data_IF_846620239341
#
_entry.id   IF_846620239341
#
_cell.length_a   1.000
_cell.length_b   1.000
_cell.length_c   1.000
_cell.angle_alpha   90.00
_cell.angle_beta   90.00
_cell.angle_gamma   90.00
#
_symmetry.space_group_name_H-M   'P 1'
#
loop_
_entity.id
_entity.type
_entity.pdbx_description
1 polymer ?
#
# COMPACT_ATOMS: atom_id res chain seq x y z
N UNK A 1 14.07 -15.64 -13.23
CA UNK A 1 13.72 -14.27 -12.38
C UNK A 1 12.70 -13.55 -13.13
N UNK A 2 12.37 -12.95 -12.04
CA UNK A 2 11.05 -12.56 -12.47
C UNK A 2 11.37 -11.19 -12.74
N UNK A 3 10.93 -10.39 -14.01
CA UNK A 3 10.74 -8.88 -14.38
C UNK A 3 8.97 -8.78 -15.07
N UNK A 4 9.26 -7.22 -15.00
CA UNK A 4 8.19 -6.72 -15.31
C UNK A 4 7.96 -6.50 -16.94
N UNK A 5 7.04 -7.16 -17.39
CA UNK A 5 6.57 -6.71 -19.11
C UNK A 5 5.96 -5.21 -19.28
N UNK A 6 6.09 -4.41 -19.83
CA UNK A 6 5.02 -3.03 -19.94
C UNK A 6 4.79 -3.01 -21.97
N UNK A 7 3.55 -3.08 -21.58
CA UNK A 7 3.43 -3.01 -23.07
C UNK A 7 3.15 -1.36 -23.67
N UNK A 8 3.32 -0.44 -23.12
CA UNK A 8 3.12 1.18 -23.36
C UNK A 8 1.98 1.34 -24.24
N UNK A 9 0.66 1.13 -24.23
CA UNK A 9 -0.39 1.33 -25.14
C UNK A 9 -0.72 2.70 -25.24
N UNK A 10 -0.52 3.02 -24.32
CA UNK A 10 -1.05 4.72 -24.68
C UNK A 10 -0.33 5.45 -24.82
N UNK A 11 -0.48 7.26 -25.49
CA UNK A 11 0.83 7.56 -26.22
C UNK A 11 1.65 8.21 -25.47
N UNK A 12 1.37 8.15 -23.54
CA UNK A 12 2.62 8.75 -22.98
C UNK A 12 2.16 7.73 -21.48
N UNK A 13 3.17 6.48 -22.11
CA UNK A 13 3.45 5.63 -21.42
C UNK A 13 4.11 6.00 -19.70
N UNK A 14 2.40 5.50 -18.49
CA UNK A 14 2.55 6.47 -17.50
C UNK A 14 3.27 5.29 -16.20
N UNK A 15 2.91 3.73 -16.54
CA UNK A 15 3.14 2.87 -15.55
C UNK A 15 4.88 2.64 -15.42
N UNK A 16 4.92 2.69 -14.42
CA UNK A 16 6.34 2.06 -13.34
C UNK A 16 6.38 1.18 -12.49
N UNK A 17 7.49 0.36 -12.70
CA UNK A 17 7.66 -1.00 -12.25
C UNK A 17 9.25 -0.78 -11.15
N UNK A 18 9.19 -1.41 -10.35
CA UNK A 18 10.69 -1.49 -9.94
C UNK A 18 10.96 -2.70 -8.92
N UNK A 19 12.12 -3.96 -9.37
CA UNK A 19 12.00 -5.04 -8.78
C UNK A 19 13.83 -4.90 -8.00
N UNK A 20 13.82 -4.92 -6.29
CA UNK A 20 14.95 -4.95 -6.25
C UNK A 20 15.47 -6.04 -4.91
N UNK A 21 16.69 -6.40 -4.41
CA UNK A 21 17.08 -7.33 -2.92
C UNK A 21 17.41 -6.07 -2.00
N UNK A 22 16.71 -6.06 -0.92
CA UNK A 22 16.67 -4.34 -0.03
C UNK A 22 17.32 -5.48 0.91
N UNK A 23 18.80 -5.05 1.89
CA UNK A 23 19.12 -5.19 3.12
C UNK A 23 18.84 -3.96 4.61
N UNK A 24 17.68 -4.41 5.12
CA UNK A 24 17.67 -3.99 6.21
C UNK A 24 18.77 -4.02 7.55
N UNK A 25 19.70 -3.14 8.00
CA UNK A 25 20.38 -2.97 9.05
C UNK A 25 20.18 -2.34 10.10
N UNK A 26 20.08 -2.84 11.13
CA UNK A 26 19.81 -1.37 12.77
C UNK A 26 20.13 -0.07 12.28
N UNK A 27 19.76 1.17 12.22
CA UNK A 27 20.07 2.12 12.12
C UNK A 27 21.34 2.73 13.31
N UNK A 28 22.15 2.61 12.94
CA UNK A 28 23.65 3.23 13.70
C UNK A 28 23.14 4.15 14.98
N UNK A 29 23.26 3.77 15.95
CA UNK A 29 22.18 5.01 17.11
C UNK A 29 23.07 6.41 16.93
N UNK A 30 22.17 7.30 16.44
CA UNK A 30 22.60 8.54 16.58
C UNK A 30 23.10 8.70 17.95
N UNK A 31 24.29 9.01 18.04
CA UNK A 31 25.35 9.35 18.93
C UNK A 31 24.58 10.48 19.39
N UNK A 32 23.86 10.64 20.85
CA UNK A 32 23.68 11.50 21.37
C UNK A 32 24.88 12.30 22.14
N UNK A 33 25.82 12.83 21.16
CA UNK A 33 27.14 13.47 21.24
C UNK A 33 26.64 15.11 22.42
N UNK A 34 26.66 14.34 23.32
CA UNK A 34 26.32 15.96 24.65
C UNK A 34 27.77 16.79 24.17
N UNK A 35 27.68 18.24 23.95
CA UNK A 35 28.47 18.87 23.90
C UNK A 35 30.08 18.69 24.64
N UNK A 36 30.60 18.28 25.22
CA UNK A 36 31.72 18.14 26.48
C UNK A 36 32.70 19.27 25.94
N UNK A 37 32.35 20.56 26.70
CA UNK A 37 33.19 21.78 26.60
C UNK A 37 34.47 21.83 27.45
N UNK A 38 35.69 22.05 27.03
CA UNK A 38 36.95 22.37 27.36
C UNK A 38 38.20 20.98 27.24
N UNK A 39 39.01 21.68 26.22
CA UNK A 39 40.46 21.61 26.31
C UNK A 39 41.36 21.81 25.32
N UNK A 40 41.59 23.25 25.23
CA UNK A 40 43.23 23.41 24.52
C UNK A 40 44.09 22.54 24.18
N UNK A 41 44.43 23.19 22.67
CA UNK A 41 45.63 22.98 21.91
C UNK A 41 47.08 21.96 22.68
N UNK A 42 47.34 21.30 21.30
CA UNK A 42 48.57 21.42 20.16
C UNK A 42 48.51 20.65 19.10
N UNK A 43 49.44 21.26 17.73
CA UNK A 43 49.88 21.11 16.36
C UNK A 43 50.88 19.94 16.72
N UNK A 44 50.90 18.85 16.02
CA UNK A 44 52.11 18.55 14.77
C UNK A 44 52.19 17.01 14.48
N UNK A 45 52.68 17.08 12.93
CA UNK A 45 53.32 16.04 12.15
C UNK A 45 52.56 14.40 11.99
N UNK A 46 52.40 14.76 10.91
CA UNK A 46 52.24 13.44 10.13
C UNK A 46 53.90 12.99 9.55
N UNK A 47 54.71 11.75 8.91
CA UNK A 47 53.41 10.49 8.37
C UNK A 47 54.16 9.73 9.18
N UNK A 48 53.70 8.26 8.50
CA UNK A 48 54.43 6.57 8.44
C UNK A 48 54.22 5.63 9.64
N UNK A 49 53.78 4.66 8.96
CA UNK A 49 54.47 3.04 8.59
C UNK A 49 53.71 1.76 9.74
N UNK A 50 52.82 1.37 9.35
CA UNK A 50 52.89 -0.63 9.16
C UNK A 50 51.82 -0.40 10.60
N UNK A 51 50.55 -1.39 9.69
CA UNK A 51 50.35 -2.63 10.89
C UNK A 51 49.33 -2.62 11.88
N UNK A 52 48.01 -2.31 11.65
CA UNK A 52 47.12 -3.00 12.62
C UNK A 52 46.02 -3.86 11.84
N UNK A 53 45.85 -5.16 11.38
CA UNK A 53 44.80 -5.67 11.49
C UNK A 53 43.58 -4.91 12.01
N UNK A 54 42.73 -4.86 11.47
CA UNK A 54 41.39 -4.09 11.90
C UNK A 54 40.88 -5.97 11.77
N UNK A 55 40.46 -6.37 13.45
CA UNK A 55 39.33 -7.14 13.58
C UNK A 55 38.06 -6.64 13.24
N UNK A 56 37.88 -7.27 11.45
CA UNK A 56 36.17 -7.21 10.97
C UNK A 56 35.39 -7.66 12.53
N UNK A 57 35.41 -6.35 13.11
CA UNK A 57 34.06 -6.46 14.03
C UNK A 57 32.23 -7.22 12.95
N UNK A 58 32.37 -8.57 13.96
CA UNK A 58 31.53 -9.23 13.13
C UNK A 58 30.14 -7.81 12.50
N UNK A 59 30.10 -7.84 11.54
CA UNK A 59 29.25 -6.20 11.32
C UNK A 59 27.56 -7.07 11.44
N UNK A 60 27.02 -6.67 12.16
CA UNK A 60 25.56 -6.99 12.35
C UNK A 60 24.87 -7.18 11.34
N UNK A 61 24.84 -8.60 10.70
CA UNK A 61 24.10 -9.29 9.82
C UNK A 61 22.41 -8.72 9.91
N UNK A 62 22.45 -8.63 8.35
CA UNK A 62 21.31 -7.17 7.84
C UNK A 62 20.02 -8.32 7.51
N UNK A 63 18.79 -7.95 7.43
CA UNK A 63 17.79 -9.19 7.11
C UNK A 63 17.86 -8.66 5.88
N UNK A 64 17.69 -9.42 4.75
CA UNK A 64 17.70 -9.35 3.61
C UNK A 64 16.50 -9.95 3.37
N UNK A 65 15.31 -8.71 2.12
CA UNK A 65 13.91 -8.82 1.94
C UNK A 65 14.15 -8.52 0.18
N UNK A 66 13.07 -9.36 -0.69
CA UNK A 66 12.95 -9.07 -2.06
C UNK A 66 11.44 -8.17 -2.17
N UNK A 67 11.58 -7.09 -2.94
CA UNK A 67 10.93 -6.19 -3.08
C UNK A 67 10.46 -5.81 -4.42
N UNK A 68 9.00 -5.84 -4.63
CA UNK A 68 8.78 -5.80 -6.18
C UNK A 68 7.71 -4.82 -6.00
N UNK A 69 7.43 -4.10 -6.93
CA UNK A 69 6.23 -3.05 -7.00
C UNK A 69 5.86 -1.99 -9.02
N UNK A 70 4.67 -2.06 -8.37
CA UNK A 70 3.67 -1.37 -9.79
C UNK A 70 2.92 -0.15 -9.45
N UNK A 71 3.56 0.94 -10.24
CA UNK A 71 2.74 2.16 -10.05
C UNK A 71 1.92 1.83 -11.50
N UNK A 72 0.69 2.79 -11.49
CA UNK A 72 0.22 3.04 -12.56
C UNK A 72 -0.62 4.14 -12.64
N UNK A 73 0.76 4.99 -13.46
CA UNK A 73 0.48 6.63 -13.90
C UNK A 73 -0.81 7.04 -14.00
N UNK A 74 -1.17 8.60 -13.38
CA UNK A 74 -1.89 9.37 -14.48
C UNK A 74 -1.66 10.88 -14.17
N UNK A 75 -2.28 11.42 -15.52
CA UNK A 75 -2.42 12.87 -15.42
C UNK A 75 -0.50 13.46 -15.14
N UNK A 76 -0.08 12.59 -15.91
CA UNK A 76 1.57 12.75 -15.94
C UNK A 76 2.19 11.14 -15.03
N UNK A 77 3.69 11.14 -15.52
CA UNK A 77 4.37 10.29 -14.98
C UNK A 77 5.08 10.56 -13.80
N UNK A 78 5.15 11.44 -13.58
CA UNK A 78 5.73 12.16 -12.53
C UNK A 78 5.71 11.54 -10.78
N UNK A 79 4.43 11.23 -10.60
CA UNK A 79 4.26 10.44 -9.47
C UNK A 79 5.22 9.05 -9.31
N UNK A 80 4.64 8.92 -10.39
CA UNK A 80 5.09 7.06 -10.82
C UNK A 80 6.80 6.76 -10.81
N UNK A 81 7.27 8.00 -11.33
CA UNK A 81 8.63 7.77 -11.44
C UNK A 81 9.42 7.87 -10.22
N UNK A 82 8.90 9.11 -9.64
CA UNK A 82 9.40 9.30 -7.96
C UNK A 82 9.34 8.32 -7.28
N UNK A 83 7.83 7.69 -7.13
CA UNK A 83 7.42 6.47 -5.95
C UNK A 83 8.33 5.18 -6.47
N UNK A 84 8.67 5.33 -7.79
CA UNK A 84 9.39 3.91 -8.01
C UNK A 84 10.54 3.70 -7.76
N UNK A 85 11.48 4.67 -7.96
CA UNK A 85 12.75 5.35 -7.31
C UNK A 85 13.05 5.40 -5.36
N UNK A 86 11.47 5.71 -5.12
CA UNK A 86 11.83 6.58 -4.09
C UNK A 86 11.16 5.39 -2.63
N UNK A 87 10.19 4.58 -3.14
CA UNK A 87 9.45 3.81 -1.85
C UNK A 87 9.64 3.20 -1.11
N UNK A 88 10.95 2.68 -2.11
CA UNK A 88 11.45 1.07 -1.64
C UNK A 88 12.68 1.52 -0.47
N UNK A 89 13.33 2.72 -0.53
CA UNK A 89 14.16 3.51 0.72
C UNK A 89 13.28 3.86 1.99
N UNK A 90 11.98 4.56 1.74
CA UNK A 90 10.77 4.38 2.97
C UNK A 90 10.83 3.48 3.32
N UNK A 91 10.55 2.20 2.76
CA UNK A 91 10.22 0.75 3.28
C UNK A 91 11.45 0.56 4.30
N UNK A 92 12.33 0.68 3.81
CA UNK A 92 13.64 0.17 4.02
C UNK A 92 14.16 0.96 5.69
N UNK A 93 13.79 2.23 5.64
CA UNK A 93 13.82 2.94 6.68
C UNK A 93 12.83 2.66 7.88
N UNK A 94 11.92 2.41 7.18
CA UNK A 94 10.54 1.99 8.46
C UNK A 94 10.52 0.38 8.81
N UNK A 95 11.31 -0.24 8.26
CA UNK A 95 11.76 -1.62 8.70
C UNK A 95 13.17 -1.41 9.75
N UNK A 96 13.97 -0.67 9.24
CA UNK A 96 15.45 -0.14 10.22
C UNK A 96 15.03 -0.36 11.72
N UNK A 97 13.84 0.33 12.20
CA UNK A 97 13.10 0.71 13.19
C UNK A 97 12.58 -0.39 14.18
N UNK A 98 12.76 -1.86 13.12
CA UNK A 98 11.90 -2.78 13.79
C UNK A 98 12.68 -4.08 13.37
N UNK A 99 13.67 -3.95 12.53
CA UNK A 99 14.64 -5.07 12.17
C UNK A 99 14.85 -5.82 13.14
N UNK A 100 15.33 -5.42 14.12
CA UNK A 100 15.76 -6.27 15.23
C UNK A 100 15.08 -6.89 16.55
N UNK A 101 13.95 -6.49 16.60
CA UNK A 101 12.69 -7.16 16.98
C UNK A 101 12.29 -8.51 15.77
N UNK A 102 12.23 -8.03 14.48
CA UNK A 102 11.66 -8.75 13.56
C UNK A 102 13.12 -10.03 13.50
N UNK A 103 14.16 -10.47 13.68
CA UNK A 103 15.06 -11.20 13.98
C UNK A 103 15.25 -12.36 15.05
N UNK A 104 14.21 -11.84 16.45
CA UNK A 104 14.07 -12.83 16.84
C UNK A 104 12.56 -13.15 17.43
N UNK A 105 11.95 -13.81 16.75
CA UNK A 105 10.27 -14.05 16.50
C UNK A 105 10.00 -14.70 17.97
N UNK A 106 10.85 -15.16 19.40
CA UNK A 106 10.93 -15.31 20.52
C UNK A 106 10.55 -14.72 21.36
N UNK A 107 10.56 -13.06 20.76
CA UNK A 107 10.84 -12.07 21.88
C UNK A 107 9.49 -11.22 21.22
N UNK A 108 8.61 -11.13 21.73
CA UNK A 108 7.37 -9.91 21.72
C UNK A 108 7.76 -8.79 21.42
N UNK A 109 6.87 -7.73 20.50
CA UNK A 109 7.65 -6.57 20.39
C UNK A 109 7.45 -5.49 21.80
N UNK A 110 8.34 -5.04 21.94
CA UNK A 110 8.25 -4.00 23.42
C UNK A 110 7.15 -3.07 23.16
N UNK A 111 6.36 -2.48 23.88
CA UNK A 111 5.61 -1.65 24.41
C UNK A 111 6.11 -0.16 24.44
N UNK A 112 7.24 -0.06 24.98
CA UNK A 112 7.79 0.46 24.78
C UNK A 112 9.34 0.97 24.60
N UNK A 113 9.90 1.22 23.93
CA UNK A 113 11.12 1.23 23.12
C UNK A 113 12.20 1.75 24.56
N UNK A 114 12.98 0.96 25.40
CA UNK A 114 14.05 1.03 26.15
C UNK A 114 13.95 0.89 27.51
N UNK A 115 12.54 0.36 27.50
CA UNK A 115 12.12 -0.45 28.86
C UNK A 115 12.77 -1.83 29.00
N UNK A 116 13.30 -2.65 29.96
CA UNK A 116 13.74 -3.86 29.79
C UNK A 116 12.66 -4.77 30.28
N UNK A 117 12.47 -5.83 29.47
CA UNK A 117 11.36 -6.42 29.75
C UNK A 117 11.42 -7.20 31.69
N UNK A 118 10.82 -7.01 32.29
CA UNK A 118 10.46 -7.49 33.65
C UNK A 118 10.88 -8.78 33.33
N UNK A 119 12.17 -9.62 33.63
CA UNK A 119 11.98 -11.27 33.94
C UNK A 119 11.11 -11.58 35.13
N UNK A 120 10.27 -11.91 35.21
CA UNK A 120 9.28 -12.76 35.93
C UNK A 120 8.88 -14.08 35.46
N UNK A 121 9.44 -15.19 36.02
CA UNK A 121 8.84 -16.29 35.73
C UNK A 121 7.36 -16.50 35.41
N UNK A 122 6.91 -17.29 34.38
CA UNK A 122 5.58 -17.51 33.76
C UNK A 122 4.88 -18.07 34.95
N UNK A 123 4.46 -17.86 35.79
CA UNK A 123 2.93 -18.22 36.91
C UNK A 123 2.36 -17.35 37.75
N UNK A 124 2.40 -16.09 37.15
CA UNK A 124 1.18 -14.90 37.67
C UNK A 124 0.98 -13.95 36.75
N UNK A 125 -0.21 -14.19 37.08
CA UNK A 125 -0.88 -12.84 36.49
C UNK A 125 -0.43 -11.02 36.84
N UNK A 126 0.75 -11.30 36.08
CA UNK A 126 0.93 -9.76 36.36
C UNK A 126 0.38 -8.59 36.20
N UNK A 127 0.19 -7.69 37.30
CA UNK A 127 -0.27 -6.38 37.46
C UNK A 127 0.94 -5.61 36.93
N UNK A 128 0.68 -5.24 35.95
CA UNK A 128 2.22 -4.34 36.26
C UNK A 128 1.70 -2.87 36.82
N UNK A 129 2.72 -2.40 38.08
CA UNK A 129 2.25 -1.50 39.14
C UNK A 129 2.64 0.55 38.64
N UNK A 130 1.87 1.07 37.11
CA UNK A 130 2.00 2.48 37.43
C UNK A 130 2.60 3.06 38.35
N UNK A 131 3.87 3.58 38.28
CA UNK A 131 4.02 4.75 39.26
C UNK A 131 2.96 5.76 39.33
N UNK A 132 2.58 6.01 40.55
CA UNK A 132 1.84 6.90 40.95
C UNK A 132 2.56 8.36 40.07
N UNK A 133 2.17 9.16 39.35
CA UNK A 133 1.34 10.24 39.17
C UNK A 133 1.42 10.69 40.90
N UNK A 134 2.33 12.03 41.22
CA UNK A 134 2.23 12.51 41.96
C UNK A 134 1.75 14.05 42.01
N UNK A 135 0.36 14.18 43.08
CA UNK A 135 -0.07 15.41 42.81
C UNK A 135 -0.95 15.29 43.77
N UNK A 136 -0.87 16.03 44.85
CA UNK A 136 -1.52 16.84 45.74
C UNK A 136 -2.24 16.54 47.48
N UNK A 137 -1.53 16.23 48.12
CA UNK A 137 -2.34 16.28 49.56
C UNK A 137 -3.54 16.34 49.94
N UNK A 138 -4.03 15.25 50.62
CA UNK A 138 -5.22 15.34 52.01
C UNK A 138 -5.81 14.00 52.11
N UNK A 139 -6.14 13.88 53.48
CA UNK A 139 -7.03 12.89 54.40
C UNK A 139 -6.76 11.49 54.72
N UNK A 140 -6.52 11.25 55.81
CA UNK A 140 -6.35 9.47 56.28
C UNK A 140 -7.67 9.19 57.06
N UNK A 141 -8.34 7.77 55.80
CA UNK A 141 -9.11 7.68 56.64
C UNK A 141 -10.55 6.75 55.47
N UNK A 142 -10.21 5.88 54.54
CA UNK A 142 -11.05 4.86 54.82
C UNK A 142 -10.34 3.79 53.63
N UNK A 143 -10.75 1.97 53.86
CA UNK A 143 -10.03 1.24 52.98
C UNK A 143 -11.14 1.40 51.37
N UNK A 144 -11.49 1.87 50.35
CA UNK A 144 -12.00 1.47 49.11
C UNK A 144 -10.49 1.64 48.13
N UNK A 145 -9.65 0.94 47.97
CA UNK A 145 -8.83 1.03 46.68
C UNK A 145 -10.17 0.81 45.30
N UNK A 146 -10.31 1.82 43.88
CA UNK A 146 -10.64 1.51 43.31
C UNK A 146 -10.47 -0.12 42.48
N UNK A 147 -11.58 -0.52 41.81
CA UNK A 147 -11.07 -1.58 41.24
C UNK A 147 -9.97 -0.90 39.84
N UNK A 148 -8.87 -2.16 39.54
CA UNK A 148 -8.47 -1.23 38.72
C UNK A 148 -8.76 -1.40 37.30
N UNK A 149 -8.74 -0.21 36.67
CA UNK A 149 -8.97 0.08 35.67
C UNK A 149 -8.77 -0.80 34.58
N UNK A 150 -8.84 -1.70 33.66
CA UNK A 150 -8.68 -2.70 32.84
C UNK A 150 -7.11 -2.30 32.25
N UNK A 151 -6.18 -2.68 32.59
CA UNK A 151 -4.75 -2.33 31.84
C UNK A 151 -4.62 -4.20 31.36
N UNK A 152 -5.14 -4.56 30.17
CA UNK A 152 -4.83 -5.83 29.69
C UNK A 152 -3.65 -5.41 28.33
N UNK A 153 -2.16 -5.29 28.61
CA UNK A 153 -1.51 -5.20 27.31
C UNK A 153 -1.73 -5.97 26.17
N UNK A 154 -2.28 -5.36 24.60
CA UNK A 154 -2.36 -6.26 23.57
C UNK A 154 -0.78 -6.79 23.03
N UNK A 155 -1.01 -7.92 22.78
CA UNK A 155 0.28 -8.94 22.32
C UNK A 155 0.16 -8.46 21.04
N UNK A 156 1.20 -7.67 20.13
CA UNK A 156 1.42 -7.40 18.94
C UNK A 156 2.12 -7.97 17.93
N UNK A 157 1.44 -9.43 17.33
CA UNK A 157 2.22 -9.92 16.41
C UNK A 157 3.01 -9.19 15.41
N UNK A 158 4.02 -9.89 15.06
CA UNK A 158 5.78 -9.68 14.37
C UNK A 158 5.07 -8.92 12.91
N UNK A 159 4.01 -9.52 12.54
CA UNK A 159 3.52 -8.99 11.15
C UNK A 159 2.84 -7.69 11.08
N UNK A 160 2.01 -7.09 12.30
CA UNK A 160 1.49 -6.03 12.22
C UNK A 160 2.77 -4.91 12.71
N UNK A 161 3.81 -5.01 12.63
CA UNK A 161 4.83 -4.04 13.14
C UNK A 161 5.22 -4.00 11.59
N UNK A 162 5.63 -5.23 10.62
CA UNK A 162 5.87 -4.95 9.19
C UNK A 162 4.60 -4.23 8.38
N UNK A 163 3.63 -4.51 8.65
CA UNK A 163 1.78 -3.59 8.12
C UNK A 163 2.23 -2.21 8.52
N UNK A 164 2.34 -1.86 9.76
CA UNK A 164 2.32 -0.70 9.52
C UNK A 164 3.77 -0.15 9.58
N UNK A 165 5.03 -0.42 9.37
CA UNK A 165 5.63 0.36 8.73
C UNK A 165 5.69 0.12 7.59
N UNK A 166 5.03 -0.44 6.37
CA UNK A 166 4.62 -0.08 5.53
C UNK A 166 3.46 0.55 4.66
N UNK A 167 2.55 0.89 6.39
CA UNK A 167 1.79 1.59 5.89
C UNK A 167 2.54 3.66 5.98
N UNK A 168 3.26 3.56 7.24
CA UNK A 168 4.20 4.63 7.23
C UNK A 168 5.18 5.25 5.71
N UNK A 169 5.70 4.06 5.28
CA UNK A 169 6.26 4.34 4.20
C UNK A 169 5.94 4.56 3.15
N UNK A 170 4.21 4.44 2.49
CA UNK A 170 3.26 5.15 1.90
C UNK A 170 3.03 6.40 2.16
N UNK A 171 3.08 7.08 3.63
CA UNK A 171 2.70 8.01 4.16
C UNK A 171 3.66 9.16 3.76
N UNK A 172 5.01 8.45 4.25
CA UNK A 172 6.24 9.49 3.88
C UNK A 172 6.63 9.54 2.41
N UNK A 173 6.11 8.93 1.87
CA UNK A 173 6.48 9.24 0.29
C UNK A 173 5.21 9.97 -0.33
N UNK A 174 3.84 9.59 0.30
CA UNK A 174 3.05 10.61 -0.65
C UNK A 174 3.36 12.26 -0.25
N UNK A 175 3.86 12.42 1.17
CA UNK A 175 4.22 13.52 1.82
C UNK A 175 5.44 14.06 1.27
N UNK A 176 6.52 13.49 0.65
CA UNK A 176 7.82 13.34 0.06
C UNK A 176 7.43 13.93 -1.31
N UNK A 177 6.45 13.63 -1.78
CA UNK A 177 5.47 14.18 -3.30
C UNK A 177 5.27 15.23 -2.89
N UNK A 178 4.49 15.65 -2.56
CA UNK A 178 3.52 17.29 -2.01
C UNK A 178 4.68 18.22 -1.44
N UNK A 179 5.81 17.52 -0.64
CA UNK A 179 7.12 18.61 -0.56
C UNK A 179 8.04 19.08 -1.39
N UNK A 180 8.44 17.67 -2.34
CA UNK A 180 8.87 17.77 -3.83
C UNK A 180 8.87 18.27 -5.39
N UNK A 181 7.14 18.33 -5.36
CA UNK A 181 6.42 18.71 -6.54
C UNK A 181 6.63 19.73 -7.07
N UNK A 182 6.52 21.08 -6.18
CA UNK A 182 6.75 22.42 -7.44
C UNK A 182 8.17 22.77 -7.80
N UNK A 183 9.59 22.09 -7.17
CA UNK A 183 10.85 22.29 -6.86
C UNK A 183 11.59 21.37 -8.28
N UNK A 184 10.64 20.07 -8.10
CA UNK A 184 10.95 19.17 -9.35
C UNK A 184 10.22 18.67 -10.06
N UNK A 185 8.39 19.52 -10.59
CA UNK A 185 7.31 19.35 -11.28
C UNK A 185 7.70 18.36 -11.28
N UNK A 186 7.02 17.57 -10.28
CA UNK A 186 6.19 16.38 -9.81
C UNK A 186 4.88 16.17 -10.52
N UNK A 187 4.50 16.30 -11.52
CA UNK A 187 3.22 15.46 -12.07
C UNK A 187 2.06 14.40 -11.62
N UNK A 188 0.96 14.82 -11.39
CA UNK A 188 0.08 13.75 -11.43
C UNK A 188 -0.09 13.41 -10.49
N UNK A 189 -0.55 12.25 -10.18
CA UNK A 189 -1.08 10.77 -9.62
C UNK A 189 -0.33 9.36 -9.93
N UNK A 190 -0.57 9.01 -9.40
CA UNK A 190 -0.14 6.91 -9.18
C UNK A 190 -0.55 6.03 -8.61
N UNK A 191 -1.25 4.77 -9.04
CA UNK A 191 -1.78 3.88 -8.15
C UNK A 191 -0.08 3.42 -7.33
N UNK A 192 -0.43 2.69 -6.50
CA UNK A 192 0.64 1.71 -5.52
C UNK A 192 0.55 0.36 -5.20
N UNK A 193 0.94 -0.50 -5.69
CA UNK A 193 1.07 -2.05 -5.52
C UNK A 193 2.44 -2.63 -5.46
N UNK A 194 3.21 -2.65 -4.01
CA UNK A 194 3.76 -3.35 -3.86
C UNK A 194 3.58 -4.71 -3.07
N UNK A 195 4.86 -5.30 -3.11
CA UNK A 195 5.18 -7.02 -2.38
C UNK A 195 6.42 -6.74 -2.07
N UNK A 196 6.24 -7.07 -0.54
CA UNK A 196 7.53 -7.46 0.24
C UNK A 196 7.75 -8.83 0.88
N UNK A 197 8.64 -9.40 0.47
CA UNK A 197 9.05 -10.80 0.91
C UNK A 197 9.91 -10.98 1.87
N UNK A 198 9.70 -10.94 3.51
CA UNK A 198 10.62 -10.76 4.31
C UNK A 198 10.18 -12.25 5.36
N UNK A 199 11.19 -12.31 6.02
CA UNK A 199 11.28 -13.57 6.50
C UNK A 199 9.90 -14.89 6.54
N UNK A 200 10.01 -15.43 4.76
CA UNK A 200 9.02 -16.30 4.69
C UNK A 200 7.69 -15.90 4.98
N UNK A 201 7.45 -14.56 4.59
CA UNK A 201 5.88 -14.02 4.29
C UNK A 201 6.04 -13.00 3.19
N UNK A 202 5.31 -13.32 2.36
CA UNK A 202 4.60 -12.24 1.04
C UNK A 202 3.74 -10.54 2.04
N UNK A 203 4.30 -9.71 1.99
CA UNK A 203 3.38 -8.34 2.42
C UNK A 203 2.82 -7.80 1.77
N UNK A 204 1.88 -8.08 0.59
CA UNK A 204 1.11 -7.18 -0.36
C UNK A 204 0.32 -6.13 -0.41
N UNK A 205 1.36 -4.57 -0.24
CA UNK A 205 0.52 -3.47 -0.18
C UNK A 205 -0.25 -2.87 -1.23
N UNK A 206 -1.66 -2.58 -1.42
CA UNK A 206 -2.10 -1.79 -2.66
C UNK A 206 -2.40 -0.47 -2.00
N UNK A 207 -2.38 0.16 -3.19
CA UNK A 207 -3.48 1.63 -2.83
C UNK A 207 -3.64 1.81 -4.34
N UNK A 208 -5.14 1.91 -4.78
CA UNK A 208 -5.20 1.91 -5.91
C UNK A 208 -6.20 0.98 -7.00
N UNK A 209 -6.26 0.65 -7.67
CA UNK A 209 -7.26 -0.60 -8.99
C UNK A 209 -5.73 -1.60 -9.62
N UNK A 210 -4.64 -0.97 -9.42
CA UNK A 210 -3.81 -2.34 -9.53
C UNK A 210 -4.22 -3.68 -8.82
N UNK A 211 -3.57 -4.75 -9.01
CA UNK A 211 -4.47 -5.90 -8.67
C UNK A 211 -3.64 -7.01 -8.64
N UNK A 212 -3.62 -8.15 -7.32
CA UNK A 212 -2.74 -8.73 -7.33
C UNK A 212 -3.06 -10.37 -6.90
N UNK A 213 -2.89 -11.36 -7.16
CA UNK A 213 -3.46 -12.89 -7.00
C UNK A 213 -2.48 -13.88 -6.93
N UNK A 214 -2.59 -14.95 -6.61
CA UNK A 214 -1.41 -16.05 -6.14
C UNK A 214 -2.23 -17.04 -6.77
N UNK A 215 -1.83 -17.46 -7.97
CA UNK A 215 -2.42 -18.94 -8.49
C UNK A 215 -1.37 -20.26 -7.55
N UNK A 216 -2.12 -20.99 -6.87
CA UNK A 216 -1.90 -22.16 -6.66
C UNK A 216 -2.11 -23.62 -6.43
N UNK A 217 -2.13 -24.06 -7.13
CA UNK A 217 -2.60 -25.53 -7.57
C UNK A 217 -3.95 -25.47 -8.28
N UNK A 218 -3.72 -24.62 -9.28
CA UNK A 218 -5.31 -24.04 -9.61
C UNK A 218 -6.46 -23.81 -8.75
N UNK A 219 -6.04 -23.30 -7.44
CA UNK A 219 -6.97 -22.10 -6.73
C UNK A 219 -6.10 -20.04 -6.76
N UNK A 220 -7.22 -19.51 -6.77
CA UNK A 220 -6.89 -18.31 -7.37
C UNK A 220 -7.43 -17.50 -5.90
N UNK A 221 -6.58 -17.17 -5.18
CA UNK A 221 -5.94 -16.77 -4.13
C UNK A 221 -5.78 -14.71 -4.10
N UNK A 222 -7.06 -14.50 -4.30
CA UNK A 222 -6.68 -12.27 -3.86
C UNK A 222 -5.94 -12.00 -2.65
N UNK A 223 -4.83 -11.19 -3.39
CA UNK A 223 -3.84 -10.64 -2.56
C UNK A 223 -4.19 -9.43 -2.57
N UNK A 224 -5.12 -8.73 -2.82
CA UNK A 224 -5.55 -6.96 -3.29
C UNK A 224 -6.44 -6.97 -3.28
N UNK A 225 -7.42 -5.43 -2.57
CA UNK A 225 -8.92 -5.34 -3.47
C UNK A 225 -8.36 -3.90 -4.06
N UNK A 226 -9.39 -3.36 -4.82
CA UNK A 226 -9.56 -2.72 -5.63
C UNK A 226 -9.83 -1.25 -5.17
N UNK A 227 -9.44 -0.12 -4.87
CA UNK A 227 -9.76 1.18 -4.34
C UNK A 227 -10.17 1.91 -5.27
N UNK A 228 -11.72 1.90 -5.68
CA UNK A 228 -12.53 2.70 -6.58
C UNK A 228 -13.59 3.68 -6.02
N UNK A 229 -14.15 4.27 -6.44
CA UNK A 229 -15.56 5.22 -5.83
C UNK A 229 -16.40 4.09 -5.71
N UNK A 230 -16.64 3.26 -6.47
CA UNK A 230 -17.97 2.24 -6.08
C UNK A 230 -17.29 1.69 -4.29
N UNK A 231 -16.19 0.71 -4.72
CA UNK A 231 -15.57 0.47 -3.49
C UNK A 231 -15.36 0.86 -2.47
N UNK A 232 -15.14 2.03 -2.31
CA UNK A 232 -14.85 3.04 -0.98
C UNK A 232 -15.88 4.07 -0.68
N UNK A 233 -17.29 3.43 -1.53
CA UNK A 233 -18.44 4.58 -1.38
C UNK A 233 -18.86 5.06 -0.12
N UNK A 234 -18.73 4.18 0.96
CA UNK A 234 -19.02 4.25 2.27
C UNK A 234 -18.03 5.23 3.11
N UNK A 235 -16.55 5.01 2.67
CA UNK A 235 -15.70 5.85 3.37
C UNK A 235 -15.92 7.22 2.79
N UNK A 236 -15.89 7.47 1.46
CA UNK A 236 -15.99 9.15 1.02
C UNK A 236 -17.10 9.87 1.00
N UNK A 237 -18.36 8.89 1.09
CA UNK A 237 -19.69 9.97 1.52
C UNK A 237 -19.69 10.26 3.02
N UNK A 238 -18.81 9.33 3.71
CA UNK A 238 -18.95 9.05 5.45
C UNK A 238 -17.80 11.05 5.26
N UNK A 239 -17.04 10.86 4.69
CA UNK A 239 -16.06 11.69 4.74
C UNK A 239 -16.72 13.41 4.32
N UNK A 240 -17.32 13.08 3.11
CA UNK A 240 -18.18 14.12 2.95
C UNK A 240 -19.23 14.27 3.92
N UNK A 241 -19.92 13.91 4.52
CA UNK A 241 -21.32 13.67 5.78
C UNK A 241 -20.25 14.71 6.87
N UNK A 242 -19.18 14.25 7.12
CA UNK A 242 -18.25 15.03 8.46
C UNK A 242 -17.86 16.61 8.22
N UNK A 243 -17.17 16.59 6.61
CA UNK A 243 -16.80 17.70 6.49
C UNK A 243 -17.67 18.28 4.91
N UNK A 244 -18.81 18.95 5.19
CA UNK A 244 -19.16 19.32 3.84
C UNK A 244 -18.75 20.27 3.27
N UNK A 245 -17.61 21.14 3.76
CA UNK A 245 -17.21 22.05 3.03
C UNK A 245 -15.99 21.39 2.04
N UNK A 246 -15.79 20.28 1.88
CA UNK A 246 -15.47 19.78 0.89
C UNK A 246 -16.23 19.33 -0.17
N UNK A 247 -17.04 19.60 -0.29
CA UNK A 247 -18.54 19.68 -1.47
C UNK A 247 -18.54 21.11 -2.52
N UNK A 248 -17.60 21.86 -1.48
CA UNK A 248 -18.01 23.61 -2.51
C UNK A 248 -19.51 23.59 -2.32
N UNK A 249 -20.60 22.91 -1.93
CA UNK A 249 -21.72 23.34 -1.90
C UNK A 249 -22.30 22.78 -3.18
N UNK A 250 -21.85 22.29 -4.28
CA UNK A 250 -22.07 21.67 -5.42
C UNK A 250 -22.29 20.49 -5.87
N UNK A 251 -21.65 19.19 -4.69
CA UNK A 251 -21.87 18.31 -4.45
C UNK A 251 -22.39 18.34 -3.67
N UNK A 252 -23.28 16.55 -3.15
CA UNK A 252 -23.92 15.78 -2.37
C UNK A 252 -23.35 14.69 -2.03
N UNK A 253 -23.17 14.47 -0.75
CA UNK A 253 -22.53 12.82 -0.05
C UNK A 253 -23.81 11.99 -0.17
N UNK A 254 -24.80 12.22 -0.51
CA UNK A 254 -26.45 11.74 -0.83
C UNK A 254 -26.36 10.92 -1.98
N UNK A 255 -26.50 9.74 -2.47
CA UNK A 255 -26.40 8.68 -3.43
C UNK A 255 -27.59 8.45 -3.87
N UNK A 256 -28.34 8.87 -4.96
CA UNK A 256 -30.00 8.91 -5.73
C UNK A 256 -29.51 7.39 -7.20
N UNK A 257 -30.32 6.91 -7.30
CA UNK A 257 -30.07 6.29 -8.49
C UNK A 257 -29.94 6.95 -10.04
N UNK A 258 -30.06 7.96 -9.79
CA UNK A 258 -29.97 9.06 -10.76
C UNK A 258 -30.24 10.50 -10.57
N UNK A 259 -29.50 11.20 -11.36
CA UNK A 259 -29.82 12.61 -11.17
C UNK A 259 -31.38 13.39 -10.53
N UNK A 260 -31.31 13.90 -9.63
CA UNK A 260 -32.55 14.55 -9.22
C UNK A 260 -32.76 15.71 -10.15
N UNK A 261 -34.34 15.93 -10.60
CA UNK A 261 -34.71 17.11 -11.40
C UNK A 261 -35.29 17.69 -10.31
N UNK A 262 -35.04 19.39 -10.87
CA UNK A 262 -36.34 20.50 -10.18
C UNK A 262 -37.54 20.10 -10.55
N UNK A 263 -38.49 19.49 -11.26
CA UNK A 263 -39.81 18.77 -11.44
C UNK A 263 -40.00 17.58 -10.18
N UNK A 264 -39.27 17.24 -9.44
CA UNK A 264 -39.55 16.01 -8.26
C UNK A 264 -39.15 16.66 -6.55
N UNK A 265 -38.86 18.07 -6.50
CA UNK A 265 -39.05 18.65 -5.39
C UNK A 265 -40.48 18.57 -4.55
N UNK A 266 -40.46 18.21 -3.29
CA UNK A 266 -41.43 17.40 -2.96
C UNK A 266 -41.93 15.86 -2.99
N UNK A 267 -41.51 15.67 -3.58
CA UNK A 267 -41.39 13.93 -4.51
C UNK A 267 -40.56 12.76 -3.20
N UNK A 268 -41.13 11.73 -3.48
CA UNK A 268 -40.60 10.67 -2.39
C UNK A 268 -39.43 10.37 -3.61
N UNK A 269 -38.35 10.26 -3.54
CA UNK A 269 -37.49 8.96 -4.48
C UNK A 269 -36.09 8.07 -3.52
N UNK A 270 -35.91 7.38 -3.34
CA UNK A 270 -34.75 6.46 -3.67
C UNK A 270 -33.24 7.33 -3.72
N UNK A 271 -32.92 6.96 -2.13
CA UNK A 271 -31.37 7.38 -1.76
C UNK A 271 -30.87 6.32 -0.40
N UNK A 272 -28.95 6.79 -1.12
CA UNK A 272 -28.69 5.84 0.07
C UNK A 272 -27.47 6.91 0.63
N UNK A 273 -26.97 6.78 2.30
CA UNK A 273 -26.07 7.47 2.52
C UNK A 273 -24.91 6.38 3.22
N UNK A 274 -24.01 7.30 3.80
CA UNK A 274 -22.56 6.02 4.26
C UNK A 274 -23.03 5.12 5.41
N UNK A 275 -23.85 5.12 6.00
CA UNK A 275 -24.52 3.83 7.07
C UNK A 275 -25.19 3.18 6.57
N UNK A 276 -25.43 3.27 5.04
CA UNK A 276 -26.64 2.11 4.59
C UNK A 276 -26.59 1.66 3.60
N UNK A 277 -26.43 -0.08 3.65
CA UNK A 277 -26.06 -0.90 3.12
C UNK A 277 -27.30 -1.16 1.50
N UNK A 278 -28.51 -0.49 1.71
CA UNK A 278 -29.71 -0.53 1.30
C UNK A 278 -29.98 0.76 0.83
N UNK A 279 -31.29 1.46 0.29
CA UNK A 279 -32.01 1.89 0.04
C UNK A 279 -33.64 1.86 0.80
N UNK A 280 -33.35 3.72 1.06
CA UNK A 280 -34.78 4.45 1.53
C UNK A 280 -35.23 5.37 1.10
N UNK A 281 -36.91 5.71 0.92
CA UNK A 281 -37.40 6.76 0.58
C UNK A 281 -36.94 8.28 0.89
N UNK A 282 -36.63 8.95 0.53
CA UNK A 282 -36.78 10.60 1.40
C UNK A 282 -37.24 11.14 0.28
N UNK A 283 -37.94 12.49 1.19
CA UNK A 283 -38.78 13.26 0.47
C UNK A 283 -37.18 14.33 -0.23
N UNK A 284 -37.72 14.62 -1.46
CA UNK A 284 -36.81 15.61 -2.29
C UNK A 284 -36.66 17.14 -2.03
N UNK A 285 -35.42 17.54 -1.54
CA UNK A 285 -35.17 18.86 -0.86
C UNK A 285 -34.47 19.48 -2.18
N UNK A 286 -34.26 20.80 -2.30
CA UNK A 286 -33.54 21.88 -3.04
C UNK A 286 -31.61 21.29 -3.15
N UNK A 287 -31.56 20.99 -1.68
CA UNK A 287 -30.05 20.56 -2.04
C UNK A 287 -29.65 19.27 -2.86
N UNK A 288 -30.60 18.49 -2.85
CA UNK A 288 -30.90 16.73 -3.88
C UNK A 288 -30.62 17.19 -5.15
N UNK A 289 -30.69 18.57 -5.48
CA UNK A 289 -29.86 19.01 -7.05
C UNK A 289 -28.49 19.23 -6.96
N UNK A 290 -28.22 18.95 -6.41
CA UNK A 290 -26.08 19.14 -6.06
C UNK A 290 -26.10 17.70 -6.89
N UNK A 291 -24.87 17.76 -7.55
CA UNK A 291 -24.06 16.80 -8.20
C UNK A 291 -24.02 15.38 -7.25
N UNK A 292 -24.14 14.66 -7.10
CA UNK A 292 -23.55 13.48 -6.81
C UNK A 292 -22.02 13.10 -6.65
N UNK A 293 -21.24 13.15 -5.18
CA UNK A 293 -20.14 12.59 -4.59
C UNK A 293 -19.39 12.03 -5.79
N UNK A 294 -20.11 10.46 -6.43
CA UNK A 294 -19.29 9.67 -7.03
C UNK A 294 -20.85 9.72 -8.38
N UNK A 295 -20.15 9.91 -9.45
CA UNK A 295 -20.79 9.85 -10.41
C UNK A 295 -19.94 8.70 -11.63
N UNK A 296 -21.11 8.15 -12.29
CA UNK A 296 -20.87 7.12 -13.15
C UNK A 296 -20.74 5.57 -12.50
N UNK A 297 -20.44 4.48 -13.04
CA UNK A 297 -20.75 3.54 -12.80
C UNK A 297 -19.84 2.38 -13.51
N UNK A 298 -19.04 1.48 -12.78
CA UNK A 298 -18.42 0.25 -12.70
C UNK A 298 -17.05 1.38 -13.17
N UNK A 299 -16.34 1.42 -13.93
CA UNK A 299 -15.53 1.64 -14.35
C UNK A 299 -15.34 2.92 -14.95
N UNK A 300 -16.44 3.43 -14.85
CA UNK A 300 -16.44 5.11 -15.57
C UNK A 300 -17.06 5.42 -14.71
N UNK A 301 -16.99 5.28 -13.27
CA UNK A 301 -17.21 5.49 -11.65
C UNK A 301 -16.31 6.37 -11.26
N UNK A 302 -16.19 8.21 -10.97
CA UNK A 302 -15.37 9.31 -10.93
C UNK A 302 -15.53 9.97 -9.31
N UNK A 303 -14.74 10.21 -8.58
CA UNK A 303 -15.28 10.60 -7.33
C UNK A 303 -15.23 12.63 -8.20
N UNK A 304 -16.39 12.93 -8.09
CA UNK A 304 -17.10 14.46 -8.04
C UNK A 304 -16.18 14.67 -9.91
N UNK A 305 -16.68 13.67 -10.71
CA UNK A 305 -16.65 13.82 -12.00
C UNK A 305 -14.98 13.62 -12.82
N UNK A 306 -14.19 13.43 -11.65
CA UNK A 306 -12.69 13.70 -11.68
C UNK A 306 -11.74 12.87 -11.56
N UNK A 307 -11.83 11.66 -10.80
CA UNK A 307 -11.08 10.39 -11.06
C UNK A 307 -11.08 9.34 -10.48
N UNK A 308 -10.63 8.20 -10.97
CA UNK A 308 -11.22 6.64 -10.94
C UNK A 308 -11.09 5.77 -10.06
N UNK A 309 -9.32 6.76 -8.92
CA UNK A 309 -9.02 6.10 -7.84
C UNK A 309 -9.20 6.67 -6.63
N UNK A 310 -9.39 6.32 -5.95
CA UNK A 310 -9.98 6.56 -4.18
C UNK A 310 -8.50 6.72 -3.33
N UNK A 311 -7.69 5.39 -3.69
CA UNK A 311 -6.41 5.09 -2.90
C UNK A 311 -5.53 5.83 -3.90
N UNK A 312 -4.06 5.94 -3.33
CA UNK A 312 -2.36 5.93 -4.29
C UNK A 312 -1.90 7.72 -3.76
N UNK A 313 -1.07 8.18 -4.40
CA UNK A 313 0.23 8.61 -4.67
C UNK A 313 -0.19 9.90 -5.37
N UNK A 314 0.52 11.20 -4.76
CA UNK A 314 0.66 12.13 -5.98
C UNK A 314 -0.99 12.87 -5.85
N UNK A 315 -1.48 13.73 -6.99
CA UNK A 315 -2.08 14.48 -7.06
C UNK A 315 -2.68 15.71 -6.00
N UNK A 316 -1.66 15.90 -5.60
CA UNK A 316 -2.13 17.28 -4.32
C UNK A 316 -2.29 18.32 -4.97
N UNK A 317 -2.60 18.49 -6.03
CA UNK A 317 -2.91 20.36 -6.67
C UNK A 317 -4.44 19.41 -7.55
N UNK A 318 -4.75 18.74 -7.65
CA UNK A 318 -5.76 17.88 -8.37
C UNK A 318 -7.07 18.66 -7.66
N UNK A 319 -8.04 19.14 -8.64
CA UNK A 319 -8.62 20.04 -8.50
C UNK A 319 -10.47 19.40 -9.63
N UNK A 320 -11.49 19.35 -8.95
CA UNK A 320 -12.87 19.31 -9.81
C UNK A 320 -12.48 20.16 -10.86
N UNK A 321 -12.90 20.14 -12.23
CA UNK A 321 -12.86 20.79 -13.27
C UNK A 321 -13.50 21.76 -13.33
N UNK A 322 -12.98 23.05 -13.38
CA UNK A 322 -13.88 24.53 -13.47
C UNK A 322 -14.49 24.67 -11.93
N UNK A 323 -13.39 24.39 -10.84
CA UNK A 323 -14.11 24.86 -9.85
C UNK A 323 -12.69 24.87 -8.63
N UNK A 324 -13.00 25.20 -7.33
CA UNK A 324 -11.92 25.74 -6.36
C UNK A 324 -11.83 23.95 -5.51
N UNK A 325 -12.43 23.04 -5.45
CA UNK A 325 -12.88 21.84 -4.70
C UNK A 325 -11.55 20.80 -5.26
N UNK A 326 -10.58 20.62 -4.19
CA UNK A 326 -9.44 19.78 -4.23
C UNK A 326 -9.91 18.59 -4.00
N UNK A 327 -9.03 17.54 -5.12
CA UNK A 327 -9.71 16.13 -4.41
C UNK A 327 -9.19 15.39 -3.51
N UNK A 328 -7.56 15.84 -3.07
CA UNK A 328 -6.85 15.02 -2.53
C UNK A 328 -7.64 14.67 -1.29
N UNK A 329 -8.57 15.69 -0.32
CA UNK A 329 -9.12 15.08 0.66
C UNK A 329 -9.50 13.66 0.46
N UNK A 330 -9.98 13.27 -0.75
CA UNK A 330 -10.93 11.80 -0.80
C UNK A 330 -9.67 10.74 -1.37
N UNK A 331 -8.47 11.28 -1.27
CA UNK A 331 -7.19 10.28 -2.12
C UNK A 331 -6.41 9.89 -0.90
N UNK A 332 -6.57 8.64 -0.31
CA UNK A 332 -5.84 8.52 0.72
C UNK A 332 -4.64 7.83 -0.05
N UNK A 333 -3.38 7.82 0.57
CA UNK A 333 -2.02 7.04 0.14
C UNK A 333 -1.71 6.01 0.78
N UNK A 334 -2.78 5.90 2.17
CA UNK A 334 -2.88 4.30 3.24
C UNK A 334 -3.27 3.15 2.46
N UNK A 335 -2.43 2.38 2.17
CA UNK A 335 -2.37 1.00 1.74
C UNK A 335 -3.36 0.04 2.38
N UNK A 336 -4.03 -0.86 1.72
CA UNK A 336 -4.56 -2.19 2.21
C UNK A 336 -3.34 -3.10 2.24
N UNK A 337 -2.99 -4.15 3.26
CA UNK A 337 -1.94 -5.15 3.55
C UNK A 337 -2.55 -6.38 3.78
N UNK A 338 -2.31 -7.01 2.57
CA UNK A 338 -2.61 -8.69 2.94
C UNK A 338 -1.09 -9.01 3.08
N UNK A 339 -1.45 -10.35 4.01
CA UNK A 339 0.06 -11.41 4.74
C UNK A 339 -0.42 -13.05 4.06
N UNK A 340 0.88 -13.28 3.36
CA UNK A 340 0.72 -14.72 2.84
C UNK A 340 1.84 -15.00 3.21
N UNK A 341 1.82 -16.21 4.54
CA UNK A 341 2.79 -16.85 4.95
C UNK A 341 3.15 -18.08 3.98
N UNK A 342 4.23 -18.16 3.05
CA UNK A 342 5.30 -19.12 2.30
C UNK A 342 5.44 -19.94 3.22
N UNK A 343 5.69 -20.30 4.38
CA UNK A 343 6.11 -21.90 5.46
C UNK A 343 4.66 -22.48 5.55
N UNK A 344 3.56 -22.00 5.01
CA UNK A 344 2.64 -22.93 5.64
C UNK A 344 2.03 -23.63 4.14
N UNK A 345 2.76 -23.71 3.14
CA UNK A 345 2.19 -24.21 1.98
C UNK A 345 3.61 -24.55 1.44
N UNK A 346 3.45 -25.40 0.41
CA UNK A 346 4.32 -26.11 -0.50
C UNK A 346 3.87 -25.68 -1.80
N UNK A 347 4.73 -24.92 -2.30
CA UNK A 347 4.99 -24.37 -3.68
C UNK A 347 5.59 -25.02 -4.44
N UNK A 348 4.52 -25.56 -5.59
CA UNK A 348 5.58 -26.36 -7.22
C UNK A 348 5.88 -24.68 -7.80
N UNK A 349 6.53 -24.90 -8.77
CA UNK A 349 7.03 -24.44 -10.39
C UNK A 349 6.32 -23.55 -10.93
N UNK A 350 4.85 -24.17 -10.86
CA UNK A 350 4.01 -23.16 -11.33
C UNK A 350 2.76 -22.87 -10.38
N UNK A 351 3.13 -22.57 -9.00
CA UNK A 351 2.63 -21.65 -8.30
C UNK A 351 3.36 -20.32 -8.26
N UNK A 352 2.20 -19.04 -8.58
CA UNK A 352 2.84 -17.78 -8.93
C UNK A 352 2.06 -16.96 -8.07
N UNK A 353 2.90 -15.63 -7.87
CA UNK A 353 2.35 -14.13 -7.84
C UNK A 353 1.77 -13.44 -9.12
N UNK A 354 0.91 -13.00 -9.22
CA UNK A 354 0.54 -12.07 -10.15
C UNK A 354 0.44 -10.66 -9.78
N UNK A 355 1.36 -9.38 -10.46
CA UNK A 355 1.04 -8.21 -10.31
C UNK A 355 0.79 -7.57 -11.43
N UNK A 356 -0.44 -7.26 -11.82
CA UNK A 356 -0.56 -6.12 -13.03
C UNK A 356 -1.22 -4.63 -12.64
N UNK A 357 -1.16 -3.86 -13.54
CA UNK A 357 -1.95 -3.05 -13.67
C UNK A 357 -3.28 -2.92 -14.21
N UNK A 358 -4.72 -1.64 -14.16
CA UNK A 358 -5.70 -2.03 -14.03
C UNK A 358 -6.01 -2.51 -16.17
N UNK A 359 -5.11 -2.07 -16.94
CA UNK A 359 -4.77 -1.84 -18.17
C UNK A 359 -5.04 -3.98 -18.34
N UNK A 360 -4.42 -4.35 -17.49
CA UNK A 360 -4.57 -6.23 -17.43
C UNK A 360 -5.74 -6.68 -17.10
N UNK A 361 -6.42 -6.39 -16.03
CA UNK A 361 -7.95 -6.62 -15.62
C UNK A 361 -8.66 -6.20 -15.76
N UNK A 362 -8.41 -5.01 -16.71
CA UNK A 362 -9.85 -4.70 -17.52
C UNK A 362 -10.71 -5.01 -18.38
N UNK A 363 -9.68 -6.20 -19.11
CA UNK A 363 -9.93 -7.13 -20.22
C UNK A 363 -9.95 -8.28 -20.04
N UNK A 364 -9.10 -8.71 -18.42
CA UNK A 364 -8.83 -10.49 -18.62
C UNK A 364 -9.40 -10.43 -16.83
N UNK A 365 -10.36 -11.48 -16.68
CA UNK A 365 -10.76 -12.06 -15.55
C UNK A 365 -9.79 -12.82 -14.54
N UNK A 366 -10.16 -12.63 -13.50
CA UNK A 366 -8.85 -13.77 -12.58
C UNK A 366 -9.23 -14.85 -13.13
N UNK A 367 -10.04 -15.81 -13.74
CA UNK A 367 -10.09 -17.00 -14.32
C UNK A 367 -9.13 -17.41 -14.97
N UNK A 368 -9.33 -16.04 -16.06
CA UNK A 368 -8.74 -15.74 -17.38
C UNK A 368 -7.14 -15.82 -17.07
N UNK A 369 -6.76 -14.85 -16.34
CA UNK A 369 -5.50 -15.14 -16.39
C UNK A 369 -4.81 -16.39 -15.35
N UNK A 370 -5.59 -16.57 -14.33
CA UNK A 370 -5.37 -18.48 -14.48
C UNK A 370 -5.10 -19.55 -15.06
N UNK A 371 -6.07 -19.37 -15.83
CA UNK A 371 -6.05 -20.50 -17.44
C UNK A 371 -5.19 -20.19 -18.09
N UNK A 372 -4.60 -19.20 -18.51
CA UNK A 372 -3.46 -18.91 -18.77
C UNK A 372 -1.88 -18.91 -18.49
N UNK A 373 -2.06 -18.64 -16.92
CA UNK A 373 -0.92 -19.61 -16.85
C UNK A 373 -1.03 -20.86 -16.38
N UNK A 374 -2.08 -21.72 -16.13
CA UNK A 374 -1.96 -22.72 -16.07
C UNK A 374 -1.70 -23.92 -17.30
N UNK A 375 -2.08 -22.91 -18.84
CA UNK A 375 -1.69 -23.52 -19.87
C UNK A 375 0.08 -22.96 -19.87
N UNK A 376 0.06 -21.88 -20.10
CA UNK A 376 1.41 -21.60 -20.38
C UNK A 376 2.57 -22.15 -19.71
N UNK A 377 2.63 -22.07 -18.32
CA UNK A 377 3.74 -22.71 -17.46
C UNK A 377 4.44 -23.96 -18.08
N UNK A 378 3.58 -24.91 -17.87
CA UNK A 378 3.68 -26.64 -17.83
C UNK A 378 4.48 -26.78 -19.05
N UNK A 379 4.12 -26.43 -20.18
CA UNK A 379 4.68 -26.13 -21.42
C UNK A 379 6.05 -25.31 -22.03
N UNK A 380 6.56 -24.61 -20.74
CA UNK A 380 8.19 -24.44 -20.83
C UNK A 380 8.84 -25.30 -19.84
N UNK A 381 10.39 -25.01 -20.25
CA UNK A 381 10.97 -26.29 -18.99
C UNK A 381 11.26 -25.06 -17.87
N UNK A 382 11.20 -26.24 -16.82
CA UNK A 382 11.22 -25.69 -15.75
C UNK A 382 12.07 -24.90 -15.05
N UNK A 383 13.13 -25.36 -15.57
CA UNK A 383 14.71 -24.78 -15.35
C UNK A 383 14.95 -23.18 -16.40
N UNK A 384 14.11 -23.10 -17.65
CA UNK A 384 14.62 -22.03 -18.11
C UNK A 384 14.09 -20.49 -17.29
N UNK A 385 15.17 -19.93 -17.38
CA UNK A 385 14.87 -18.64 -15.81
C UNK A 385 14.61 -17.25 -16.68
N UNK A 386 13.80 -17.79 -18.08
CA UNK A 386 12.87 -16.67 -18.49
C UNK A 386 11.36 -17.16 -18.55
N UNK A 387 11.23 -18.42 -18.37
CA UNK A 387 9.56 -18.84 -17.57
C UNK A 387 8.50 -18.22 -17.44
N UNK A 388 8.79 -17.59 -16.11
CA UNK A 388 7.98 -16.68 -15.71
C UNK A 388 7.85 -15.06 -16.48
N UNK A 389 9.07 -14.44 -17.29
CA UNK A 389 9.35 -13.23 -18.03
C UNK A 389 8.67 -13.63 -19.36
N UNK A 390 8.18 -15.17 -20.12
CA UNK A 390 7.78 -15.08 -21.17
C UNK A 390 5.92 -15.65 -20.73
N UNK A 391 5.97 -16.20 -19.45
CA UNK A 391 4.39 -15.92 -19.42
C UNK A 391 3.40 -14.90 -18.40
N UNK A 392 4.34 -13.72 -18.81
CA UNK A 392 4.10 -12.31 -18.26
C UNK A 392 3.93 -11.50 -19.75
N UNK A 393 4.72 -11.73 -20.57
CA UNK A 393 4.51 -11.54 -21.89
C UNK A 393 3.30 -11.73 -22.70
N UNK A 394 3.06 -13.33 -22.62
CA UNK A 394 1.72 -14.12 -22.98
C UNK A 394 0.68 -13.44 -22.15
N UNK A 395 0.51 -13.03 -20.88
CA UNK A 395 -0.54 -12.09 -20.63
C UNK A 395 -0.68 -10.77 -21.23
N UNK A 396 0.31 -10.04 -21.27
CA UNK A 396 0.02 -8.75 -21.71
C UNK A 396 -0.24 -8.70 -23.14
N UNK A 397 0.61 -9.95 -24.26
CA UNK A 397 -0.07 -9.98 -25.51
C UNK A 397 -1.90 -10.47 -25.49
N UNK A 398 -2.45 -11.21 -24.42
CA UNK A 398 -3.77 -11.03 -24.51
C UNK A 398 -4.61 -10.31 -24.01
N UNK A 399 -3.80 -9.69 -23.03
CA UNK A 399 -5.05 -7.80 -22.97
C UNK A 399 -4.84 -6.81 -24.10
N UNK A 400 -3.91 -6.91 -24.72
CA UNK A 400 -3.49 -5.91 -25.53
C UNK A 400 -4.32 -6.50 -26.98
N UNK A 401 -4.29 -7.94 -26.77
CA UNK A 401 -4.61 -8.16 -28.30
C UNK A 401 -4.36 -7.95 -29.29
N UNK A 402 -5.03 -8.32 -30.77
CA UNK A 402 -4.78 -8.21 -32.20
C UNK A 402 -5.21 -6.49 -32.74
N UNK A 403 -4.77 -6.04 -33.51
CA UNK A 403 -5.11 -5.16 -34.47
C UNK A 403 -5.77 -5.64 -35.83
N UNK A 404 -7.08 -5.13 -35.51
CA UNK A 404 -8.43 -5.25 -36.62
C UNK A 404 -9.21 -4.45 -37.09
N UNK A 405 -9.67 -3.95 -38.47
CA UNK A 405 -10.31 -3.04 -38.85
C UNK A 405 -10.69 -1.95 -37.72
N UNK A 406 -11.58 -2.19 -36.64
CA UNK A 406 -12.47 -1.61 -35.56
C UNK A 406 -11.47 -2.03 -33.72
N UNK A 407 -10.50 -1.34 -34.23
CA UNK A 407 -9.23 -1.47 -32.73
C UNK A 407 -9.06 -3.01 -32.69
N UNK A 408 -8.43 -3.00 -31.40
CA UNK A 408 -7.57 -3.69 -30.98
C UNK A 408 -8.70 -4.84 -30.52
N UNK A 409 -8.82 -6.09 -30.71
CA UNK A 409 -9.38 -7.10 -29.85
C UNK A 409 -8.37 -8.34 -29.85
N UNK A 410 -9.14 -9.01 -28.47
CA UNK A 410 -9.03 -9.95 -27.76
C UNK A 410 -9.61 -11.37 -28.03
N UNK A 411 -9.56 -12.14 -27.36
CA UNK A 411 -10.68 -13.60 -27.48
C UNK A 411 -12.11 -13.11 -27.53
N UNK A 412 -12.80 -13.92 -28.51
CA UNK A 412 -14.43 -13.11 -28.58
C UNK A 412 -14.69 -11.99 -28.97
N UNK A 413 -13.74 -11.66 -29.46
CA UNK A 413 -13.94 -10.36 -30.48
C UNK A 413 -14.17 -9.11 -29.19
N UNK A 414 -13.68 -9.66 -28.28
CA UNK A 414 -14.02 -8.55 -27.39
C UNK A 414 -13.04 -7.45 -27.51
N UNK A 415 -12.78 -6.11 -26.87
CA UNK A 415 -11.89 -4.85 -26.84
C UNK A 415 -10.87 -5.33 -26.13
N UNK A 416 -9.86 -5.49 -26.78
CA UNK A 416 -8.36 -5.05 -26.24
C UNK A 416 -8.20 -4.28 -25.23
N UNK A 417 -7.23 -4.18 -24.21
CA UNK A 417 -6.77 -2.51 -23.35
C UNK A 417 -6.95 -1.82 -24.09
N UNK A 418 -7.35 -0.50 -23.43
CA UNK A 418 -6.88 0.92 -23.80
C UNK A 418 -5.78 1.62 -23.43
N UNK A 419 -5.43 0.87 -22.52
CA UNK A 419 -4.12 1.38 -20.96
C UNK A 419 -2.51 0.62 -21.51
N UNK A 420 -1.85 1.29 -21.13
CA UNK A 420 -0.79 0.87 -20.49
C UNK A 420 -1.01 -0.83 -19.67
N UNK A 421 0.05 -1.40 -19.70
CA UNK A 421 -0.66 -2.89 -19.28
C UNK A 421 1.00 -3.23 -18.71
N UNK A 422 1.51 -3.18 -17.51
CA UNK A 422 2.19 -3.80 -17.13
C UNK A 422 2.41 -5.02 -16.01
N UNK A 423 2.85 -5.59 -15.69
CA UNK A 423 2.87 -7.54 -15.25
C UNK A 423 3.81 -8.04 -14.78
N UNK A 424 4.07 -8.61 -13.61
CA UNK A 424 4.90 -9.44 -12.88
C UNK A 424 4.02 -10.66 -12.80
N UNK A 425 5.00 -11.89 -13.20
CA UNK A 425 4.90 -13.18 -13.07
C UNK A 425 5.91 -13.61 -11.78
N UNK A 426 5.56 -14.18 -10.53
CA UNK A 426 6.42 -13.80 -9.58
C UNK A 426 6.63 -15.55 -9.32
N UNK A 427 7.20 -16.45 -9.01
CA UNK A 427 7.59 -17.44 -8.33
C UNK A 427 7.24 -17.45 -7.00
N UNK A 428 6.74 -18.76 -6.74
CA UNK A 428 6.50 -18.47 -4.98
C UNK A 428 7.82 -19.67 -4.41
N UNK A 429 7.92 -20.84 -5.56
CA UNK A 429 8.99 -21.80 -4.93
C UNK A 429 10.16 -21.70 -4.34
N UNK A 430 10.49 -20.36 -4.66
CA UNK A 430 11.82 -19.86 -3.91
C UNK A 430 11.61 -18.92 -2.46
N UNK A 431 10.53 -18.80 -1.76
CA UNK A 431 9.87 -17.55 -1.16
C UNK A 431 10.67 -18.89 0.59
N UNK A 432 10.49 -20.07 0.47
CA UNK A 432 10.92 -20.77 1.01
C UNK A 432 12.57 -20.88 1.68
N UNK A 433 13.26 -20.45 0.48
CA UNK A 433 14.61 -20.94 0.98
C UNK A 433 15.01 -19.80 0.91
N UNK A 434 14.44 -18.18 1.03
CA UNK A 434 15.09 -16.66 1.32
C UNK A 434 14.73 -16.48 2.77
N UNK A 435 14.64 -17.28 3.75
CA UNK A 435 14.11 -17.59 5.28
C UNK A 435 15.55 -17.66 6.20
#
# INVERSE_FOLDING_TARGET
MAKVINAGKSTYNEDQASCEVLTVKKKAGAITSTPNRNSTKRRSSLPNGEGLQLKENSESEGVSCHYWSLFDGHAGSGAAVVASRLLQHHVTEQLQDIVEILKNSAVLPPTCLGEEPENTPANSRTLTRAASLRGGVGAPGSPSTPPTRFFTEKKIPHECLVIGALESAFKEMDLQIERERSSYNISGGCTALIVVCLLGKLYVANAGDSRAIIIRNGEIIPMSSEFTPETERQRLQYLAFMQPHLLGNEFTHLEFPRRVQRKELGKKMLYRDFNMTGWAYKTIEDDDLKFPLIYGEGKKARVMATIGVTRGLGDHDLKVHDSNIYIKPFLSSAPEVRVYDLSKYEHGADDVLILATDGLWDVLSNEEVAEAISQFLPNCDPDDPHRYTLAAQDLVMRARGVLKDRGWRISNDRLGSGDDISVYVIPLIHGNKLS
#
